data_IF_217202657794
#
_entry.id   IF_217202657794
#
_cell.length_a   1.000
_cell.length_b   1.000
_cell.length_c   1.000
_cell.angle_alpha   90.00
_cell.angle_beta   90.00
_cell.angle_gamma   90.00
#
_symmetry.space_group_name_H-M   'P 1'
#
loop_
_entity.id
_entity.type
_entity.pdbx_description
1 polymer ?
#
# COMPACT_ATOMS: atom_id res chain seq x y z
N UNK A 1 31.74 -18.06 0.19
CA UNK A 1 31.17 -19.05 -1.08
C UNK A 1 29.78 -18.21 -0.68
N UNK A 2 29.33 -17.83 -2.09
CA UNK A 2 28.38 -17.37 -2.40
C UNK A 2 26.92 -18.24 -2.01
N UNK A 3 25.84 -18.19 -1.21
CA UNK A 3 24.57 -18.41 -1.40
C UNK A 3 23.50 -17.92 -2.09
N UNK A 4 23.10 -18.35 -2.64
CA UNK A 4 22.09 -17.44 -3.47
C UNK A 4 20.44 -17.64 -2.71
N UNK A 5 19.72 -16.45 -2.68
CA UNK A 5 18.62 -16.50 -1.45
C UNK A 5 17.82 -15.94 -2.46
N UNK A 6 16.38 -16.05 -2.33
CA UNK A 6 15.18 -15.81 -2.91
C UNK A 6 13.85 -15.12 -1.79
N UNK A 7 13.58 -14.02 -2.10
CA UNK A 7 12.46 -13.61 -1.30
C UNK A 7 11.22 -13.95 -2.50
N UNK A 8 10.07 -14.70 -2.09
CA UNK A 8 9.35 -15.42 -2.58
C UNK A 8 8.11 -14.85 -2.18
N UNK A 9 8.08 -13.76 -1.67
CA UNK A 9 6.47 -13.66 -0.86
C UNK A 9 6.01 -12.30 -1.50
N UNK A 10 4.53 -12.01 -1.55
CA UNK A 10 4.27 -10.85 -2.09
C UNK A 10 3.36 -10.72 -2.93
N UNK A 11 2.67 -9.22 -3.69
CA UNK A 11 1.88 -8.65 -4.67
C UNK A 11 2.21 -9.54 -6.19
N UNK A 12 3.60 -9.50 -6.61
CA UNK A 12 4.10 -10.09 -7.72
C UNK A 12 3.21 -11.36 -7.84
N UNK A 13 3.05 -12.10 -7.43
CA UNK A 13 2.84 -13.94 -7.26
C UNK A 13 1.03 -13.79 -7.72
N UNK A 14 0.41 -12.94 -6.59
CA UNK A 14 -0.83 -12.69 -6.67
C UNK A 14 -0.64 -12.27 -7.69
N UNK A 15 -0.57 -10.90 -8.35
CA UNK A 15 -0.93 -10.61 -9.73
C UNK A 15 -1.04 -11.32 -10.56
N UNK A 16 -0.13 -12.39 -11.10
CA UNK A 16 0.12 -13.41 -11.91
C UNK A 16 -1.17 -14.43 -11.84
N UNK A 17 -1.28 -14.79 -10.51
CA UNK A 17 -2.52 -15.84 -10.23
C UNK A 17 -3.67 -14.98 -10.84
N UNK A 18 -3.90 -13.67 -10.33
CA UNK A 18 -5.73 -13.03 -10.97
C UNK A 18 -5.14 -12.92 -12.46
N UNK A 19 -4.46 -12.47 -13.39
CA UNK A 19 -3.90 -12.70 -14.73
C UNK A 19 -4.45 -13.53 -15.53
N UNK A 20 -4.01 -14.93 -14.54
CA UNK A 20 -4.63 -16.45 -14.92
C UNK A 20 -6.64 -16.65 -14.73
N UNK A 21 -7.09 -15.86 -14.09
CA UNK A 21 -8.31 -15.37 -13.65
C UNK A 21 -8.72 -16.53 -12.26
N UNK A 22 -7.43 -16.49 -12.02
CA UNK A 22 -7.69 -17.08 -10.13
C UNK A 22 -8.17 -16.05 -9.45
N UNK A 23 -9.17 -16.33 -8.63
CA UNK A 23 -9.82 -14.98 -7.90
C UNK A 23 -9.50 -15.95 -6.22
N UNK A 24 -8.92 -15.34 -5.83
CA UNK A 24 -8.59 -15.23 -4.20
C UNK A 24 -10.06 -15.56 -3.49
N UNK A 25 -10.78 -14.82 -3.61
CA UNK A 25 -12.09 -14.70 -2.98
C UNK A 25 -13.26 -15.88 -3.24
N UNK A 26 -13.00 -16.70 -4.43
CA UNK A 26 -13.64 -17.82 -4.67
C UNK A 26 -12.91 -19.46 -4.24
N UNK A 27 -11.66 -19.11 -3.88
CA UNK A 27 -11.17 -20.48 -3.60
C UNK A 27 -10.67 -20.09 -1.60
N UNK A 28 -10.51 -21.82 -0.99
CA UNK A 28 -10.29 -21.94 -0.02
C UNK A 28 -8.86 -21.58 -0.01
N UNK A 29 -8.33 -20.70 0.94
CA UNK A 29 -7.43 -20.05 2.25
C UNK A 29 -5.75 -21.17 1.68
N UNK A 30 -6.35 -21.93 2.00
CA UNK A 30 -5.09 -22.87 2.24
C UNK A 30 -4.85 -23.38 0.53
N UNK A 31 -5.46 -23.63 -0.45
CA UNK A 31 -5.31 -23.93 -1.55
C UNK A 31 -4.77 -22.93 -2.64
N UNK A 32 -5.40 -21.28 -2.69
CA UNK A 32 -4.94 -20.28 -2.88
C UNK A 32 -3.31 -20.21 -2.65
N UNK A 33 -2.79 -20.42 -0.94
CA UNK A 33 -1.75 -20.29 -0.67
C UNK A 33 -0.49 -21.41 -1.26
N UNK A 34 -1.29 -22.14 -1.46
CA UNK A 34 -0.49 -23.84 -2.42
C UNK A 34 -0.04 -23.32 -3.88
N UNK A 35 -0.96 -22.51 -4.39
CA UNK A 35 -1.23 -21.59 -5.85
C UNK A 35 0.31 -20.94 -5.53
N UNK A 36 0.01 -19.79 -4.97
CA UNK A 36 1.13 -18.95 -4.72
C UNK A 36 2.73 -19.67 -4.37
N UNK A 37 2.60 -20.89 -3.57
CA UNK A 37 4.09 -21.80 -3.51
C UNK A 37 4.61 -21.96 -4.63
N UNK A 38 3.36 -22.56 -5.56
CA UNK A 38 4.09 -23.42 -6.60
C UNK A 38 4.83 -22.72 -7.69
N UNK A 39 3.66 -21.50 -7.89
CA UNK A 39 4.75 -20.68 -8.72
C UNK A 39 5.48 -19.97 -8.46
N UNK A 40 5.93 -19.63 -7.13
CA UNK A 40 6.74 -19.23 -6.43
C UNK A 40 8.32 -19.94 -6.58
N UNK A 41 8.08 -21.15 -6.38
CA UNK A 41 9.01 -22.34 -6.37
C UNK A 41 9.60 -22.31 -8.10
N UNK A 42 8.51 -22.40 -8.92
CA UNK A 42 8.76 -22.49 -10.41
C UNK A 42 10.17 -21.29 -10.74
N UNK A 43 9.24 -20.11 -10.17
CA UNK A 43 9.92 -19.12 -10.82
C UNK A 43 11.79 -19.48 -10.55
N UNK A 44 11.90 -19.76 -9.16
CA UNK A 44 13.52 -20.11 -8.49
C UNK A 44 13.97 -21.13 -9.29
N UNK A 45 13.56 -22.02 -9.70
CA UNK A 45 14.38 -23.14 -10.27
C UNK A 45 14.62 -22.54 -11.88
N UNK A 46 13.57 -21.53 -12.38
CA UNK A 46 14.02 -20.84 -13.83
C UNK A 46 14.63 -19.88 -13.36
N UNK A 47 15.46 -19.00 -12.61
CA UNK A 47 15.81 -18.27 -12.34
C UNK A 47 17.67 -18.67 -11.60
N UNK A 48 17.06 -19.54 -11.39
CA UNK A 48 18.59 -20.74 -10.89
C UNK A 48 19.13 -21.11 -12.44
N UNK A 49 18.69 -21.49 -13.35
CA UNK A 49 19.34 -21.88 -14.23
C UNK A 49 19.58 -20.76 -15.22
N UNK A 50 19.07 -19.24 -14.83
CA UNK A 50 19.30 -18.37 -15.99
C UNK A 50 20.42 -18.19 -15.21
N UNK A 51 20.50 -17.42 -14.15
CA UNK A 51 22.16 -16.96 -13.19
C UNK A 51 22.76 -18.47 -13.73
N UNK A 52 22.92 -19.51 -13.29
CA UNK A 52 23.57 -20.69 -13.62
C UNK A 52 24.25 -20.70 -15.70
N UNK A 53 23.45 -20.12 -16.34
CA UNK A 53 23.91 -20.09 -17.51
C UNK A 53 24.40 -18.74 -17.91
N UNK A 54 24.63 -17.39 -16.58
CA UNK A 54 25.17 -16.77 -16.77
C UNK A 54 26.84 -16.42 -16.44
N UNK A 55 27.30 -17.81 -16.08
CA UNK A 55 28.37 -18.28 -15.05
C UNK A 55 28.04 -17.56 -14.08
N UNK A 56 27.39 -17.37 -13.12
CA UNK A 56 27.37 -17.01 -11.52
C UNK A 56 27.22 -18.40 -11.03
N UNK A 57 28.69 -18.31 -10.02
CA UNK A 57 29.00 -19.44 -8.99
C UNK A 57 28.58 -19.21 -7.86
N UNK A 58 28.12 -20.09 -7.42
CA UNK A 58 27.34 -20.52 -5.68
C UNK A 58 26.90 -22.06 -5.62
N UNK A 59 26.47 -21.94 -4.40
CA UNK A 59 25.64 -23.10 -3.56
C UNK A 59 24.55 -22.80 -4.16
N UNK A 60 24.69 -23.37 -5.17
CA UNK A 60 22.88 -23.63 -6.20
C UNK A 60 22.04 -24.82 -5.10
N UNK A 61 22.72 -25.54 -4.47
CA UNK A 61 21.85 -27.00 -3.87
C UNK A 61 21.46 -26.23 -2.64
N UNK A 62 21.94 -25.70 -1.88
CA UNK A 62 21.52 -24.93 -0.21
C UNK A 62 21.20 -23.41 -0.48
N UNK A 63 20.46 -22.95 -1.53
CA UNK A 63 19.90 -21.72 -1.18
C UNK A 63 18.72 -21.37 -0.32
N UNK A 64 18.69 -19.99 0.48
CA UNK A 64 17.41 -20.10 1.28
C UNK A 64 16.59 -19.76 0.42
N UNK A 65 15.38 -19.92 0.92
CA UNK A 65 14.25 -19.47 0.02
C UNK A 65 13.06 -18.93 1.46
N UNK A 66 12.55 -17.52 1.20
CA UNK A 66 12.21 -16.99 2.61
C UNK A 66 10.76 -17.62 2.82
N UNK A 67 10.05 -18.55 1.96
CA UNK A 67 8.39 -19.55 1.79
C UNK A 67 8.60 -20.66 2.61
N UNK A 68 9.85 -20.83 3.03
CA UNK A 68 10.51 -22.27 3.82
C UNK A 68 9.92 -21.79 5.40
N UNK A 69 8.87 -23.25 5.72
CA UNK A 69 8.65 -23.08 7.19
C UNK A 69 9.73 -22.57 8.51
N UNK A 70 11.02 -22.72 8.11
CA UNK A 70 12.33 -22.67 9.09
C UNK A 70 12.44 -21.10 8.83
N UNK A 71 12.31 -20.28 7.57
CA UNK A 71 12.61 -19.22 7.18
C UNK A 71 11.18 -18.19 7.81
N UNK A 72 9.94 -18.87 7.51
CA UNK A 72 8.76 -18.41 8.10
C UNK A 72 8.73 -18.47 9.86
N UNK A 73 9.36 -19.02 10.63
CA UNK A 73 8.92 -19.60 12.08
C UNK A 73 10.22 -18.49 12.74
N UNK A 74 11.73 -18.00 12.29
CA UNK A 74 12.46 -17.58 12.27
C UNK A 74 11.95 -15.92 12.66
N UNK A 75 11.27 -15.57 11.30
CA UNK A 75 10.66 -14.05 11.07
C UNK A 75 9.78 -14.18 12.25
N UNK A 76 9.22 -14.91 12.38
CA UNK A 76 8.04 -14.80 13.61
C UNK A 76 8.65 -14.78 14.78
N UNK A 77 9.65 -15.58 15.16
CA UNK A 77 10.47 -15.41 16.36
C UNK A 77 10.87 -14.37 16.70
N UNK A 78 11.65 -13.46 15.88
CA UNK A 78 12.30 -12.03 16.01
C UNK A 78 11.20 -11.28 15.90
N UNK A 79 10.10 -11.12 15.21
CA UNK A 79 9.08 -10.31 15.26
C UNK A 79 8.26 -10.13 16.78
N UNK A 80 8.65 -11.21 17.49
CA UNK A 80 7.95 -11.99 18.83
C UNK A 80 9.08 -11.24 20.06
N UNK A 81 10.07 -11.25 19.57
CA UNK A 81 11.53 -10.24 20.97
C UNK A 81 11.10 -9.41 20.33
N UNK A 82 10.82 -8.51 19.47
CA UNK A 82 10.84 -6.71 19.24
C UNK A 82 9.42 -6.89 19.83
N UNK A 83 8.52 -7.69 19.50
CA UNK A 83 7.19 -7.06 20.38
C UNK A 83 7.27 -6.87 21.93
N UNK A 84 8.03 -8.19 22.45
CA UNK A 84 8.23 -8.50 23.88
C UNK A 84 9.03 -7.18 24.53
N UNK A 85 10.18 -6.40 23.57
CA UNK A 85 10.76 -5.68 23.84
C UNK A 85 9.99 -4.01 23.73
N UNK A 86 8.49 -4.38 23.62
CA UNK A 86 7.68 -3.06 23.45
C UNK A 86 8.09 -2.15 21.93
N UNK A 87 8.68 -2.48 20.90
CA UNK A 87 9.26 -1.90 20.21
C UNK A 87 7.89 -1.89 18.68
N UNK A 88 6.87 -2.45 18.84
CA UNK A 88 5.83 -2.80 17.87
C UNK A 88 4.49 -2.43 19.13
N UNK A 89 3.90 -2.22 18.27
CA UNK A 89 2.22 -1.38 18.67
C UNK A 89 1.52 -1.77 17.16
N UNK A 90 0.01 -1.07 17.81
CA UNK A 90 -0.91 -1.63 16.82
C UNK A 90 -1.24 -0.34 17.02
N UNK A 91 -1.41 0.35 15.93
CA UNK A 91 -1.84 1.92 15.35
C UNK A 91 -2.26 2.17 13.93
N UNK A 92 -3.51 3.00 13.96
CA UNK A 92 -3.79 3.39 12.82
C UNK A 92 -2.42 4.76 11.79
N UNK A 93 -2.61 4.65 10.51
CA UNK A 93 -1.83 5.31 9.88
C UNK A 93 -2.08 5.25 8.41
N UNK A 94 -2.36 6.87 7.58
CA UNK A 94 -2.89 7.01 6.34
C UNK A 94 -1.93 5.79 5.62
N UNK A 95 -2.21 4.89 4.53
CA UNK A 95 -1.01 4.51 3.69
C UNK A 95 -2.23 4.42 2.19
N UNK A 96 -1.00 4.40 1.21
CA UNK A 96 -1.38 3.77 0.03
C UNK A 96 -2.22 2.91 -0.57
N UNK A 97 -3.28 2.61 -0.89
CA UNK A 97 -3.75 1.60 -1.34
C UNK A 97 -4.27 1.39 -2.60
N UNK A 98 -4.08 0.29 -2.99
CA UNK A 98 -4.69 0.24 -4.65
C UNK A 98 -5.86 -0.98 -4.58
N UNK A 99 -6.65 -0.36 -5.07
CA UNK A 99 -8.01 -1.03 -5.22
C UNK A 99 -8.55 -2.25 -5.96
N UNK A 100 -7.42 -2.37 -7.05
CA UNK A 100 -7.45 -3.22 -7.96
C UNK A 100 -6.63 -4.28 -7.46
N UNK A 101 -5.58 -4.45 -6.59
CA UNK A 101 -4.85 -5.23 -6.28
C UNK A 101 -5.21 -5.45 -4.45
N UNK A 102 -5.96 -4.57 -4.06
CA UNK A 102 -7.03 -4.69 -2.89
C UNK A 102 -5.58 -4.65 -1.44
N UNK A 103 -4.69 -4.20 -1.92
CA UNK A 103 -3.35 -4.13 -1.06
C UNK A 103 -2.65 -3.07 -0.78
N UNK A 104 -2.31 -2.56 0.41
CA UNK A 104 -1.54 -1.37 0.96
C UNK A 104 -0.42 -1.20 0.15
N UNK A 105 0.34 -0.21 -0.66
CA UNK A 105 1.35 -0.46 -1.29
C UNK A 105 2.68 0.69 -0.31
N UNK A 106 3.85 -0.03 -0.23
CA UNK A 106 5.13 0.73 -0.16
C UNK A 106 5.14 2.03 -0.86
N UNK A 107 5.59 2.59 -0.28
CA UNK A 107 6.25 4.05 -0.76
C UNK A 107 7.24 4.25 -2.18
N UNK A 108 8.19 3.05 -2.45
CA UNK A 108 8.67 2.84 -3.19
C UNK A 108 7.97 1.86 -4.35
N UNK A 109 6.48 1.48 -4.25
CA UNK A 109 5.77 0.76 -5.22
C UNK A 109 4.91 2.06 -5.84
N UNK A 110 5.06 3.15 -5.14
CA UNK A 110 4.33 4.54 -5.70
C UNK A 110 4.88 4.78 -6.71
N UNK A 111 4.29 5.20 -8.40
CA UNK A 111 4.79 5.66 -9.21
C UNK A 111 3.50 7.26 -9.54
N UNK A 112 4.07 8.28 -9.75
CA UNK A 112 3.28 9.75 -10.28
C UNK A 112 3.22 10.01 -11.25
N UNK A 113 2.16 10.26 -11.74
CA UNK A 113 1.83 10.75 -13.27
C UNK A 113 0.93 12.15 -12.96
N UNK A 114 1.01 12.63 -14.43
CA UNK A 114 0.30 13.97 -14.59
C UNK A 114 -1.30 13.21 -14.92
N UNK A 115 -1.99 13.91 -13.83
CA UNK A 115 -3.37 13.30 -14.62
C UNK A 115 -4.36 14.94 -14.81
N UNK A 116 -5.27 14.33 -15.25
CA UNK A 116 -6.36 16.25 -15.98
C UNK A 116 -7.59 15.44 -14.64
N UNK A 117 -8.00 16.26 -13.74
CA UNK A 117 -9.12 16.21 -12.45
C UNK A 117 -9.89 17.01 -13.10
N UNK A 118 -11.25 16.97 -12.57
CA UNK A 118 -12.33 18.05 -12.82
C UNK A 118 -11.69 18.55 -11.01
N UNK A 119 -11.38 19.82 -11.31
CA UNK A 119 -11.95 20.58 -9.86
C UNK A 119 -13.27 21.63 -9.78
N UNK A 120 -13.39 21.94 -8.43
CA UNK A 120 -14.91 22.58 -8.28
C UNK A 120 -14.45 23.17 -6.95
N UNK A 121 -14.82 24.51 -7.18
CA UNK A 121 -15.35 25.62 -6.33
C UNK A 121 -16.25 25.24 -5.74
N UNK A 122 -16.74 25.17 -4.18
CA UNK A 122 -18.11 25.98 -3.60
C UNK A 122 -18.13 26.82 -2.48
N UNK A 123 -19.34 27.30 -2.29
CA UNK A 123 -19.17 27.84 -1.06
C UNK A 123 -19.83 27.31 0.24
N UNK A 124 -19.34 27.45 0.89
CA UNK A 124 -20.05 27.41 2.81
C UNK A 124 -20.40 28.44 2.87
N UNK A 125 -22.53 28.66 3.16
CA UNK A 125 -22.33 29.78 4.16
C UNK A 125 -22.53 29.84 5.53
N UNK A 126 -21.80 31.19 6.38
CA UNK A 126 -21.88 31.31 7.39
C UNK A 126 -23.16 30.89 8.34
N UNK A 127 -23.20 30.15 8.72
CA UNK A 127 -24.23 30.08 9.45
C UNK A 127 -24.33 31.02 11.36
N UNK A 128 -22.82 31.18 12.15
CA UNK A 128 -22.80 31.68 12.82
C UNK A 128 -21.78 32.52 12.98
N UNK A 129 -21.19 33.62 12.64
CA UNK A 129 -20.24 34.61 12.56
C UNK A 129 -19.19 35.44 13.78
N UNK A 130 -19.85 34.96 14.79
CA UNK A 130 -19.29 34.98 15.96
C UNK A 130 -19.14 36.59 16.56
N UNK A 131 -19.77 37.27 15.45
CA UNK A 131 -19.36 39.19 15.57
C UNK A 131 -18.36 39.51 15.07
N UNK A 132 -17.47 38.50 13.98
CA UNK A 132 -16.51 38.56 12.71
C UNK A 132 -17.28 38.42 11.69
N UNK A 133 -17.79 37.70 11.43
CA UNK A 133 -18.45 37.34 9.93
C UNK A 133 -19.95 37.84 10.08
N UNK A 134 -20.57 38.07 8.76
CA UNK A 134 -22.20 38.12 8.78
C UNK A 134 -22.13 37.10 8.37
N UNK A 135 -23.87 36.52 8.00
CA UNK A 135 -24.72 35.47 7.99
C UNK A 135 -24.81 35.30 6.51
N UNK A 136 -24.55 36.45 5.96
CA UNK A 136 -24.40 36.58 3.97
C UNK A 136 -22.79 36.01 3.41
N UNK A 137 -22.48 35.79 4.45
CA UNK A 137 -20.88 35.79 3.74
C UNK A 137 -20.85 34.15 3.60
N UNK A 138 -19.89 33.65 2.66
CA UNK A 138 -19.14 32.22 2.41
C UNK A 138 -18.19 31.89 2.19
N UNK A 139 -17.87 30.73 3.00
CA UNK A 139 -16.66 30.88 2.77
C UNK A 139 -16.42 29.13 1.76
N UNK A 140 -15.42 30.10 0.77
CA UNK A 140 -15.09 29.41 -0.35
C UNK A 140 -14.27 28.39 -0.35
N UNK A 141 -14.31 27.56 -0.82
CA UNK A 141 -13.53 26.21 -0.85
C UNK A 141 -13.08 25.14 -2.05
N UNK A 142 -11.56 24.99 -2.53
CA UNK A 142 -11.99 24.40 -3.50
C UNK A 142 -11.24 22.91 -3.40
N UNK A 143 -11.53 22.52 -4.54
CA UNK A 143 -11.68 20.83 -4.26
C UNK A 143 -11.06 19.77 -5.42
N UNK A 144 -10.35 18.73 -5.36
CA UNK A 144 -10.00 18.40 -6.95
C UNK A 144 -10.68 17.15 -6.67
N UNK A 145 -11.63 16.52 -5.49
CA UNK A 145 -12.13 15.50 -4.72
C UNK A 145 -13.75 15.33 -4.11
N UNK A 146 -14.59 16.24 -5.92
CA UNK A 146 -16.02 16.65 -5.33
C UNK A 146 -16.57 15.41 -4.50
N UNK A 147 -16.53 14.50 -4.90
CA UNK A 147 -17.62 13.24 -3.73
C UNK A 147 -16.74 13.52 -2.19
N UNK A 148 -15.98 14.19 -1.94
CA UNK A 148 -16.18 14.47 -0.69
C UNK A 148 -16.57 14.90 0.65
N UNK A 149 -17.31 15.95 -0.18
CA UNK A 149 -18.01 17.29 -0.24
C UNK A 149 -19.09 16.89 0.93
N UNK A 150 -19.68 15.73 0.68
CA UNK A 150 -21.20 14.86 1.60
C UNK A 150 -20.80 14.38 2.95
N UNK A 151 -19.54 14.40 3.02
CA UNK A 151 -18.38 13.79 4.63
C UNK A 151 -17.86 15.02 5.10
N UNK A 152 -17.50 16.25 4.41
CA UNK A 152 -17.16 16.90 5.35
C UNK A 152 -17.70 17.45 6.62
N UNK A 153 -16.79 17.61 7.58
CA UNK A 153 -17.61 17.68 9.41
C UNK A 153 -17.03 19.10 9.76
N UNK A 154 -16.08 20.12 8.66
CA UNK A 154 -15.65 20.85 9.22
C UNK A 154 -14.86 21.98 8.16
N UNK A 155 -14.10 23.24 8.11
CA UNK A 155 -13.24 23.92 7.53
C UNK A 155 -12.00 23.90 8.59
N UNK A 156 -10.72 23.57 7.67
CA UNK A 156 -9.50 24.27 8.49
C UNK A 156 -8.92 25.50 7.95
N UNK A 157 -8.34 26.36 8.57
CA UNK A 157 -7.74 27.54 7.95
C UNK A 157 -6.47 27.64 8.59
N UNK A 158 -5.38 27.97 7.64
CA UNK A 158 -4.00 28.26 8.35
C UNK A 158 -3.99 29.64 9.16
N UNK A 159 -3.32 29.55 9.98
CA UNK A 159 -3.21 30.48 10.85
C UNK A 159 -2.48 31.52 10.65
N UNK A 160 -1.58 31.68 10.11
CA UNK A 160 -0.27 32.17 8.92
C UNK A 160 -0.70 33.26 7.48
N UNK A 161 -2.47 32.48 7.45
CA UNK A 161 -2.77 32.73 5.97
C UNK A 161 -3.86 34.29 6.49
N UNK A 162 -3.54 35.23 5.51
CA UNK A 162 -4.78 36.16 5.44
C UNK A 162 -6.03 36.21 4.86
N UNK A 163 -7.12 36.09 5.17
CA UNK A 163 -8.07 35.59 4.15
C UNK A 163 -8.67 37.00 4.38
N UNK A 164 -9.42 37.25 3.10
CA UNK A 164 -10.26 38.63 2.49
C UNK A 164 -11.93 38.53 2.27
N UNK A 165 -12.19 39.15 3.13
CA UNK A 165 -13.88 39.20 2.44
C UNK A 165 -14.13 39.93 1.19
N UNK A 166 -14.48 39.51 -0.22
CA UNK A 166 -14.49 40.46 -1.14
C UNK A 166 -16.37 40.45 -1.87
N UNK A 167 -16.80 41.27 -2.01
CA UNK A 167 -17.71 41.67 -2.52
C UNK A 167 -18.39 41.11 -4.04
#
# INVERSE_FOLDING_TARGET
PYIPGWDTHGLPIEQVLAKQGIKRKELDLVEYLNMCRDYALSQVEKQKEDFKRLGVSGDWENPYVTLTPDYEAAQIRVFGEMAKKGYIYRGAKPVYWSWSSESALAEAEIEYHDLVSTSLYYANRVKDGKGVLDTDTYIVVWTTTPFTITASRGLTVGADIDYVVVQ
#
